data_IF_252548738118
#
_entry.id   IF_252548738118
#
_cell.length_a   1.000
_cell.length_b   1.000
_cell.length_c   1.000
_cell.angle_alpha   90.00
_cell.angle_beta   90.00
_cell.angle_gamma   90.00
#
_symmetry.space_group_name_H-M   'P 1'
#
loop_
_entity.id
_entity.type
_entity.pdbx_description
1 polymer ?
#
# COMPACT_ATOMS: atom_id res chain seq x y z
N UNK A 1 -17.30 -13.26 6.51
CA UNK A 1 -16.64 -12.32 7.25
C UNK A 1 -18.30 -11.52 7.32
N UNK A 2 -18.18 -11.36 9.25
CA UNK A 2 -19.48 -10.53 9.80
C UNK A 2 -18.86 -9.48 9.48
N UNK A 3 -19.84 -8.29 9.59
CA UNK A 3 -20.03 -7.19 9.08
C UNK A 3 -19.52 -6.03 9.79
N UNK A 4 -18.93 -6.29 11.24
CA UNK A 4 -18.62 -5.68 11.88
C UNK A 4 -17.36 -6.01 12.04
N UNK A 5 -16.44 -7.00 11.29
CA UNK A 5 -15.58 -7.01 10.75
C UNK A 5 -14.93 -6.56 9.90
N UNK A 6 -15.67 -6.10 8.75
CA UNK A 6 -15.53 -5.26 7.42
C UNK A 6 -15.31 -3.61 7.95
N UNK A 7 -16.13 -3.69 8.87
CA UNK A 7 -16.48 -2.23 9.12
C UNK A 7 -14.98 -2.05 10.21
N UNK A 8 -14.88 -2.55 10.95
CA UNK A 8 -13.06 -2.02 11.75
C UNK A 8 -12.11 -2.35 10.88
N UNK A 9 -12.05 -3.48 9.58
CA UNK A 9 -10.50 -2.78 8.65
C UNK A 9 -10.79 -2.16 8.34
N UNK A 10 -11.78 -1.61 7.87
CA UNK A 10 -11.97 -0.43 7.40
C UNK A 10 -11.19 1.03 8.35
N UNK A 11 -11.91 0.88 9.17
CA UNK A 11 -10.82 1.81 10.34
C UNK A 11 -9.50 1.37 10.24
N UNK A 12 -9.33 0.31 10.68
CA UNK A 12 -7.32 -0.09 10.14
C UNK A 12 -6.57 0.94 8.94
N UNK A 13 -7.79 0.31 7.83
CA UNK A 13 -7.37 0.69 6.29
C UNK A 13 -6.91 2.35 6.27
N UNK A 14 -8.10 3.47 7.11
CA UNK A 14 -8.02 5.06 7.12
C UNK A 14 -6.96 5.14 8.19
N UNK A 15 -6.71 4.42 9.12
CA UNK A 15 -5.37 4.87 10.12
C UNK A 15 -3.90 4.30 9.39
N UNK A 16 -4.11 3.47 8.86
CA UNK A 16 -2.62 2.83 8.04
C UNK A 16 -2.38 4.15 6.79
N UNK A 17 -3.41 4.42 5.80
CA UNK A 17 -3.57 5.33 5.01
C UNK A 17 -2.83 6.23 5.49
N UNK A 18 -3.77 7.16 6.81
CA UNK A 18 -2.82 8.29 7.31
C UNK A 18 -1.17 8.44 7.80
N UNK A 19 -1.07 7.10 8.41
CA UNK A 19 0.11 6.74 8.28
C UNK A 19 0.88 7.00 7.27
N UNK A 20 0.91 6.26 6.70
CA UNK A 20 1.26 6.28 5.11
C UNK A 20 1.59 7.77 4.74
N UNK A 21 0.69 8.39 4.21
CA UNK A 21 0.70 9.58 4.09
C UNK A 21 1.54 10.49 4.64
N UNK A 22 1.51 10.34 6.27
CA UNK A 22 2.54 11.28 7.45
C UNK A 22 3.83 10.87 7.12
N UNK A 23 4.14 9.42 6.72
CA UNK A 23 5.76 8.26 6.75
C UNK A 23 6.09 9.56 5.30
N UNK A 24 5.27 9.30 4.39
CA UNK A 24 5.67 9.84 2.85
C UNK A 24 5.97 11.25 2.78
N UNK A 25 5.17 12.66 3.66
CA UNK A 25 5.28 13.53 3.74
C UNK A 25 6.72 14.00 4.73
N UNK A 26 7.07 13.11 5.88
CA UNK A 26 8.37 13.14 6.32
C UNK A 26 9.43 12.94 5.39
N UNK A 27 9.29 11.55 4.82
CA UNK A 27 10.48 11.42 4.24
C UNK A 27 11.00 12.36 2.63
N UNK A 28 10.08 12.81 2.43
CA UNK A 28 10.05 14.02 1.50
C UNK A 28 11.27 15.56 1.98
N UNK A 29 10.82 15.56 3.50
CA UNK A 29 11.80 16.56 4.13
C UNK A 29 12.89 16.76 4.33
N UNK A 30 13.61 15.08 4.11
CA UNK A 30 14.69 14.81 4.06
C UNK A 30 15.52 15.35 2.75
N UNK A 31 16.75 15.74 3.73
CA UNK A 31 17.97 16.28 2.32
C UNK A 31 18.13 15.01 1.75
N UNK A 32 18.36 15.34 0.31
CA UNK A 32 18.57 14.26 -0.67
C UNK A 32 20.39 13.52 -0.50
N UNK A 33 21.00 14.32 0.13
CA UNK A 33 22.41 13.50 0.98
C UNK A 33 22.25 12.38 1.25
N UNK A 34 21.06 11.98 2.59
CA UNK A 34 20.88 10.89 2.95
C UNK A 34 20.00 9.98 2.91
N UNK A 35 20.38 8.92 2.35
CA UNK A 35 20.03 7.53 1.81
C UNK A 35 19.40 7.03 2.59
N UNK A 36 19.23 7.54 4.19
CA UNK A 36 18.51 6.52 5.16
C UNK A 36 17.39 7.42 5.22
N UNK A 37 16.40 6.89 5.15
CA UNK A 37 14.90 6.88 5.78
C UNK A 37 14.93 7.66 7.29
N UNK A 38 14.33 8.52 7.81
CA UNK A 38 13.58 9.59 9.15
C UNK A 38 13.43 8.09 9.46
N UNK A 39 14.24 7.54 11.14
CA UNK A 39 13.31 6.60 12.09
C UNK A 39 12.01 6.67 12.12
N UNK A 40 11.58 7.97 12.20
CA UNK A 40 9.93 8.04 12.50
C UNK A 40 9.29 7.23 11.06
N UNK A 41 9.76 8.10 9.99
CA UNK A 41 8.99 7.61 8.75
C UNK A 41 9.01 6.26 8.52
N UNK A 42 10.48 5.27 9.16
CA UNK A 42 10.48 3.85 8.83
C UNK A 42 9.63 3.40 9.72
N UNK A 43 9.16 3.76 11.15
CA UNK A 43 7.94 2.89 11.78
C UNK A 43 6.74 3.39 11.49
N UNK A 44 6.29 4.39 11.54
CA UNK A 44 4.90 4.76 10.70
C UNK A 44 4.87 3.93 9.38
N UNK A 45 5.49 4.10 7.79
CA UNK A 45 5.51 3.14 7.22
C UNK A 45 5.22 1.63 7.32
N UNK A 46 6.08 1.03 8.85
CA UNK A 46 5.81 -0.12 8.96
C UNK A 46 4.71 -0.42 10.08
N UNK A 47 4.19 0.14 10.81
CA UNK A 47 3.08 0.31 11.22
C UNK A 47 1.93 0.08 9.97
N UNK A 48 1.76 1.08 9.43
CA UNK A 48 1.04 1.58 8.35
C UNK A 48 0.71 -0.13 7.31
N UNK A 49 1.85 -0.66 7.04
CA UNK A 49 1.86 -1.81 6.20
C UNK A 49 1.54 -3.03 7.05
N UNK A 50 1.63 -3.01 8.47
CA UNK A 50 0.51 -4.17 9.16
C UNK A 50 -0.60 -4.34 9.02
N UNK A 51 -1.42 -2.07 9.14
CA UNK A 51 -2.65 -2.60 9.14
C UNK A 51 -3.54 -2.25 8.05
N UNK A 52 -2.26 -2.49 6.95
CA UNK A 52 -3.22 -2.80 5.69
C UNK A 52 -2.75 -4.11 5.41
N UNK A 53 -1.86 -4.72 6.35
CA UNK A 53 -1.96 -6.76 5.92
C UNK A 53 -3.53 -7.23 6.76
N UNK A 54 -3.88 -6.68 7.71
CA UNK A 54 -5.07 -6.96 8.54
C UNK A 54 -6.03 -6.26 7.78
N UNK A 55 -6.09 -5.27 7.43
CA UNK A 55 -7.40 -4.90 6.39
C UNK A 55 -7.97 -5.28 5.01
N UNK A 56 -6.73 -5.97 4.30
CA UNK A 56 -6.99 -6.29 3.15
C UNK A 56 -7.74 -7.44 3.05
N UNK A 57 -7.63 -8.55 3.27
CA UNK A 57 -8.54 -9.81 3.65
C UNK A 57 -10.10 -9.34 3.58
N UNK A 58 -10.39 -8.25 4.58
CA UNK A 58 -11.83 -8.01 4.30
C UNK A 58 -12.12 -7.28 2.94
N UNK A 59 -11.23 -6.09 2.48
CA UNK A 59 -11.34 -5.58 1.33
C UNK A 59 -11.40 -6.34 0.16
N UNK A 60 -10.37 -7.73 0.32
CA UNK A 60 -11.04 -8.66 -0.85
C UNK A 60 -11.92 -9.58 -0.56
N UNK A 61 -12.61 -10.08 0.53
CA UNK A 61 -13.87 -10.56 0.81
C UNK A 61 -15.08 -9.50 0.35
N UNK A 62 -14.95 -8.39 0.32
CA UNK A 62 -16.09 -7.69 -0.39
C UNK A 62 -16.27 -7.78 -1.75
N UNK A 63 -15.14 -7.63 -2.29
CA UNK A 63 -15.12 -8.06 -3.78
C UNK A 63 -14.62 -9.61 -4.54
N UNK A 64 -14.88 -10.28 -3.94
CA UNK A 64 -14.62 -11.56 -4.50
C UNK A 64 -15.28 -11.73 -5.61
N UNK A 65 -16.82 -11.98 -5.42
CA UNK A 65 -16.95 -12.39 -6.48
C UNK A 65 -17.57 -11.69 -7.20
N UNK A 66 -17.77 -10.10 -7.74
CA UNK A 66 -17.38 -9.43 -8.71
C UNK A 66 -16.23 -9.35 -9.03
N UNK A 67 -14.87 -9.45 -8.35
CA UNK A 67 -13.69 -9.64 -8.79
C UNK A 67 -12.99 -10.81 -9.61
N UNK A 68 -13.60 -11.68 -9.03
CA UNK A 68 -13.28 -13.09 -9.41
C UNK A 68 -12.03 -13.41 -9.35
N UNK A 69 -10.97 -13.91 -10.31
CA UNK A 69 -9.82 -14.80 -10.01
C UNK A 69 -8.82 -13.47 -10.66
N UNK A 70 -9.02 -12.70 -10.83
CA UNK A 70 -8.03 -11.49 -10.56
C UNK A 70 -7.80 -10.82 -9.75
N UNK A 71 -8.81 -10.38 -8.52
CA UNK A 71 -9.23 -9.81 -7.70
C UNK A 71 -8.19 -10.80 -6.57
N UNK A 72 -8.57 -12.10 -6.74
CA UNK A 72 -7.47 -13.05 -6.14
C UNK A 72 -5.61 -13.06 -6.33
N UNK A 73 -5.78 -13.17 -7.60
CA UNK A 73 -4.64 -12.92 -7.61
C UNK A 73 -3.85 -11.17 -7.14
N UNK A 74 -4.54 -10.23 -7.79
CA UNK A 74 -4.01 -9.03 -7.11
C UNK A 74 -3.96 -8.87 -5.80
N UNK A 75 -5.14 -9.56 -5.07
CA UNK A 75 -4.61 -9.44 -3.38
C UNK A 75 -3.89 -10.54 -2.84
N UNK A 76 -3.24 -11.28 -3.65
CA UNK A 76 -2.44 -12.21 -2.78
C UNK A 76 -1.18 -11.71 -3.24
N UNK A 77 -0.91 -11.09 -4.61
CA UNK A 77 0.48 -10.62 -4.50
C UNK A 77 0.59 -9.23 -4.07
N UNK A 78 -0.56 -8.85 -4.00
CA UNK A 78 0.08 -7.23 -3.01
C UNK A 78 0.07 -7.67 -1.29
N UNK A 79 -0.73 -8.72 -1.02
CA UNK A 79 -0.68 -9.11 0.67
C UNK A 79 0.83 -9.85 0.85
N UNK A 80 1.46 -10.70 -0.60
CA UNK A 80 2.82 -10.72 -0.60
C UNK A 80 3.85 -9.80 -0.77
N UNK A 81 3.45 -8.76 -1.18
CA UNK A 81 4.36 -7.71 -1.61
C UNK A 81 4.48 -6.95 0.25
N UNK A 82 3.75 -6.76 0.37
CA UNK A 82 3.87 -5.80 1.83
C UNK A 82 3.99 -6.33 3.05
N UNK A 83 3.87 -8.21 3.15
CA UNK A 83 4.34 -8.42 4.19
C UNK A 83 6.37 -8.69 4.06
N UNK A 84 7.17 -8.87 2.50
CA UNK A 84 7.74 -9.09 2.27
C UNK A 84 8.72 -7.56 2.91
N UNK A 85 7.02 -5.78 2.18
CA UNK A 85 8.20 -4.75 2.72
C UNK A 85 8.18 -5.00 4.57
N UNK A 86 7.40 -5.39 5.23
CA UNK A 86 7.08 -5.58 6.75
C UNK A 86 8.94 -6.35 7.45
N UNK A 87 8.99 -7.37 6.93
CA UNK A 87 10.23 -8.10 6.95
C UNK A 87 11.14 -7.13 6.70
N UNK A 88 11.40 -6.68 5.85
CA UNK A 88 12.53 -5.60 5.47
C UNK A 88 12.69 -4.69 6.11
N UNK A 89 11.52 -3.79 6.64
CA UNK A 89 11.35 -2.61 7.56
C UNK A 89 11.45 -2.97 8.78
N UNK A 90 11.63 -4.24 9.13
CA UNK A 90 11.42 -4.64 10.63
C UNK A 90 13.11 -4.37 11.58
N UNK A 91 14.02 -5.06 10.25
CA UNK A 91 15.35 -4.73 11.15
C UNK A 91 15.77 -3.57 11.38
N UNK A 92 15.73 -2.35 10.88
CA UNK A 92 16.22 -1.21 11.03
C UNK A 92 15.62 -1.07 12.74
N UNK A 93 14.31 -1.13 12.97
CA UNK A 93 13.66 -0.53 13.90
C UNK A 93 13.59 -1.37 15.03
N UNK A 94 14.40 -2.88 14.81
CA UNK A 94 14.63 -3.87 16.18
C UNK A 94 16.18 -4.47 16.29
N UNK A 95 16.86 -3.89 15.47
CA UNK A 95 18.50 -4.70 15.59
C UNK A 95 19.03 -3.48 14.55
N UNK A 96 19.57 -2.66 15.39
CA UNK A 96 20.86 -1.38 14.49
C UNK A 96 22.13 -2.26 14.03
N UNK A 97 22.16 -3.33 13.85
CA UNK A 97 23.32 -4.25 13.15
C UNK A 97 22.94 -5.48 12.01
N UNK A 98 21.51 -5.23 11.87
CA UNK A 98 21.12 -5.93 10.82
C UNK A 98 21.31 -5.28 9.29
N UNK A 99 22.73 -5.46 8.69
CA UNK A 99 23.00 -5.00 7.55
C UNK A 99 22.60 -6.14 6.49
N UNK A 100 20.72 -5.90 6.05
CA UNK A 100 20.32 -6.38 4.92
C UNK A 100 20.71 -5.93 3.70
N UNK A 101 21.53 -6.92 2.62
CA UNK A 101 22.12 -6.21 1.77
C UNK A 101 21.12 -6.08 0.54
N UNK A 102 20.18 -4.98 0.64
CA UNK A 102 18.85 -4.65 -0.05
C UNK A 102 19.54 -3.83 -1.14
N UNK A 103 20.32 -3.34 -1.36
CA UNK A 103 20.67 -2.47 -2.54
C UNK A 103 21.17 -3.54 -4.17
N UNK A 104 21.20 -4.91 -4.04
CA UNK A 104 21.82 -5.56 -4.96
C UNK A 104 21.02 -6.83 -5.06
N UNK A 105 20.07 -6.76 -4.05
CA UNK A 105 19.29 -8.05 -3.69
C UNK A 105 17.96 -8.57 -4.57
N UNK A 106 17.67 -10.17 -5.47
CA UNK A 106 16.93 -10.48 -5.58
C UNK A 106 15.19 -10.18 -4.85
N UNK A 107 15.45 -9.70 -3.57
CA UNK A 107 14.09 -9.40 -2.82
C UNK A 107 13.71 -8.15 -3.13
N UNK A 108 14.65 -6.99 -3.52
CA UNK A 108 13.98 -6.11 -3.61
C UNK A 108 12.93 -5.87 -4.51
N UNK A 109 13.71 -6.43 -5.84
CA UNK A 109 13.49 -6.42 -7.20
C UNK A 109 11.75 -7.84 -6.98
N UNK A 110 11.70 -8.35 -6.04
CA UNK A 110 10.80 -9.37 -6.24
C UNK A 110 9.60 -8.32 -5.07
N UNK A 111 9.98 -7.76 -4.28
CA UNK A 111 9.03 -7.10 -3.42
C UNK A 111 8.39 -6.07 -4.21
N UNK A 112 9.05 -5.05 -5.39
CA UNK A 112 8.87 -4.04 -5.93
C UNK A 112 7.81 -4.96 -7.15
N UNK A 113 7.88 -5.86 -7.71
CA UNK A 113 7.43 -6.64 -8.61
C UNK A 113 5.71 -7.34 -8.09
N UNK A 114 6.07 -7.71 -6.66
CA UNK A 114 4.73 -8.01 -6.17
C UNK A 114 4.34 -7.04 -5.59
N UNK A 115 4.45 -5.69 -4.95
CA UNK A 115 3.88 -4.65 -4.62
C UNK A 115 3.58 -3.96 -6.16
N UNK A 116 3.48 -4.13 -7.60
CA UNK A 116 3.57 -3.09 -8.55
C UNK A 116 2.38 -3.97 -9.28
N UNK A 117 2.76 -4.77 -9.30
CA UNK A 117 1.68 -6.20 -9.85
C UNK A 117 0.36 -6.27 -9.14
N UNK A 118 0.27 -6.19 -7.90
CA UNK A 118 -0.47 -6.22 -7.01
C UNK A 118 -1.71 -5.48 -6.87
N UNK A 119 -0.82 -4.03 -6.85
CA UNK A 119 -1.54 -2.72 -6.79
C UNK A 119 -2.20 -2.83 -8.08
N UNK A 120 -1.55 -2.79 -9.20
CA UNK A 120 -1.97 -2.48 -10.73
C UNK A 120 -3.72 -3.73 -10.47
N UNK A 121 -3.24 -4.79 -10.41
CA UNK A 121 -4.40 -5.81 -10.74
C UNK A 121 -5.40 -5.75 -9.74
N UNK A 122 -4.90 -5.08 -7.98
CA UNK A 122 -6.17 -4.63 -7.57
C UNK A 122 -7.15 -3.54 -7.62
N UNK A 123 -6.22 -2.54 -8.67
CA UNK A 123 -7.15 -1.43 -8.58
C UNK A 123 -8.08 -1.81 -10.17
N UNK A 124 -7.79 -2.31 -10.56
CA UNK A 124 -8.53 -2.79 -11.86
C UNK A 124 -9.58 -3.91 -11.23
N UNK A 125 -9.10 -5.06 -10.34
CA UNK A 125 -10.36 -5.87 -9.67
C UNK A 125 -11.42 -4.44 -9.09
N UNK A 126 -11.04 -3.90 -8.75
CA UNK A 126 -11.55 -2.69 -7.93
C UNK A 126 -12.50 -2.25 -8.64
N UNK A 127 -11.77 -1.55 -9.83
CA UNK A 127 -12.83 -0.42 -10.91
C UNK A 127 -13.99 -1.77 -11.37
N UNK A 128 -13.45 -2.84 -12.08
CA UNK A 128 -14.58 -3.94 -12.47
C UNK A 128 -15.52 -4.23 -11.47
N UNK A 129 -15.13 -4.75 -10.12
CA UNK A 129 -15.86 -4.88 -9.45
C UNK A 129 -17.40 -4.32 -8.96
N UNK A 130 -17.05 -2.56 -8.95
CA UNK A 130 -17.59 -1.86 -8.64
C UNK A 130 -18.55 -1.32 -7.56
N UNK A 131 -18.00 -2.10 -6.40
CA UNK A 131 -18.28 -2.45 -4.99
C UNK A 131 -17.79 -1.08 -4.10
N UNK A 132 -16.54 -0.64 -4.94
CA UNK A 132 -16.06 0.63 -4.15
C UNK A 132 -16.29 1.67 -5.21
N UNK A 133 -16.34 2.89 -5.02
CA UNK A 133 -16.40 4.32 -5.65
C UNK A 133 -15.40 4.52 -6.74
N UNK A 134 -15.91 4.47 -7.81
CA UNK A 134 -14.93 4.52 -9.26
C UNK A 134 -13.42 5.38 -9.06
N UNK A 135 -13.81 6.27 -8.18
CA UNK A 135 -12.39 6.83 -7.83
C UNK A 135 -11.49 6.67 -7.02
N UNK A 136 -11.98 5.43 -6.27
CA UNK A 136 -10.82 4.78 -5.50
C UNK A 136 -9.58 3.75 -5.84
N UNK A 137 -10.42 3.34 -7.74
CA UNK A 137 -10.06 2.44 -8.45
C UNK A 137 -8.72 3.51 -9.47
N UNK A 138 -9.37 4.48 -9.49
CA UNK A 138 -8.66 5.64 -10.44
C UNK A 138 -7.28 6.20 -9.77
N UNK A 139 -7.83 6.16 -8.22
CA UNK A 139 -6.49 6.41 -7.40
C UNK A 139 -5.35 5.80 -7.56
N UNK A 140 -5.83 4.83 -6.85
CA UNK A 140 -5.29 3.16 -6.69
C UNK A 140 -4.17 3.27 -8.56
N UNK A 141 -4.55 2.81 -9.24
CA UNK A 141 -4.01 2.99 -10.63
C UNK A 141 -2.86 4.26 -10.66
N UNK A 142 -3.67 5.07 -10.81
CA UNK A 142 -2.18 6.71 -10.36
C UNK A 142 -1.42 6.22 -9.74
N UNK A 143 -1.93 6.15 -8.66
CA UNK A 143 -0.68 5.58 -6.98
C UNK A 143 0.14 4.55 -7.76
N UNK A 144 -0.11 3.53 -8.30
CA UNK A 144 0.19 2.47 -8.67
C UNK A 144 1.86 2.72 -9.97
N UNK A 145 1.13 3.74 -10.73
CA UNK A 145 1.51 4.16 -12.20
C UNK A 145 3.00 4.82 -11.63
N UNK A 146 2.49 5.47 -9.93
CA UNK A 146 3.84 6.42 -10.04
C UNK A 146 4.82 5.78 -9.23
N UNK A 147 4.07 4.51 -8.64
CA UNK A 147 4.80 3.84 -7.35
C UNK A 147 6.07 2.80 -8.48
N UNK A 148 5.30 2.20 -9.86
CA UNK A 148 5.91 2.09 -11.33
C UNK A 148 6.90 2.95 -11.57
N UNK A 149 6.92 4.12 -11.42
CA UNK A 149 7.72 4.99 -11.89
C UNK A 149 8.99 5.40 -10.97
N UNK A 150 8.48 5.80 -9.87
CA UNK A 150 9.41 5.60 -8.59
C UNK A 150 10.50 4.77 -8.60
N UNK A 151 9.97 3.61 -8.63
CA UNK A 151 11.25 2.09 -8.08
C UNK A 151 11.75 1.57 -10.02
N UNK A 152 11.66 1.59 -10.65
CA UNK A 152 11.69 1.14 -11.82
C UNK A 152 12.79 2.33 -12.62
N UNK A 153 11.81 3.18 -12.66
CA UNK A 153 12.45 4.42 -13.39
C UNK A 153 13.37 5.31 -12.58
N UNK A 154 12.85 5.80 -11.79
CA UNK A 154 13.89 6.47 -10.62
C UNK A 154 15.03 5.88 -10.44
N UNK A 155 15.64 4.82 -10.35
CA UNK A 155 17.17 4.14 -10.57
C UNK A 155 17.96 3.78 -11.78
N UNK A 156 16.86 3.97 -12.65
CA UNK A 156 17.16 4.15 -14.25
C UNK A 156 17.97 5.84 -14.84
N UNK A 157 16.84 6.24 -13.95
CA UNK A 157 17.42 8.04 -14.01
C UNK A 157 17.62 8.85 -13.08
N UNK A 158 18.85 9.02 -12.04
CA UNK A 158 18.91 9.61 -10.80
C UNK A 158 18.47 10.86 -10.48
N UNK A 159 18.45 11.63 -11.96
CA UNK A 159 17.92 12.60 -12.03
C UNK A 159 16.81 13.75 -11.95
N UNK A 160 15.94 12.57 -12.53
CA UNK A 160 14.11 12.94 -12.57
C UNK A 160 14.01 13.17 -11.06
N UNK A 161 13.44 14.11 -10.18
CA UNK A 161 13.05 14.37 -9.04
C UNK A 161 12.18 13.26 -8.10
N UNK A 162 12.79 11.71 -8.20
CA UNK A 162 11.74 11.12 -7.73
C UNK A 162 11.21 10.96 -6.36
N UNK A 163 11.90 11.29 -5.82
CA UNK A 163 11.00 12.39 -4.12
C UNK A 163 9.53 12.67 -3.95
N UNK A 164 9.42 13.82 -5.17
CA UNK A 164 8.54 14.68 -5.39
C UNK A 164 7.48 13.53 -5.94
N UNK A 165 8.01 12.87 -6.99
CA UNK A 165 7.24 11.70 -8.00
C UNK A 165 6.68 10.63 -6.70
N UNK A 166 7.32 10.64 -5.74
CA UNK A 166 6.69 9.06 -4.89
C UNK A 166 6.45 9.80 -3.92
N UNK A 167 6.27 11.37 -3.40
CA UNK A 167 5.61 12.22 -2.39
C UNK A 167 3.97 11.81 -2.92
N UNK A 168 3.59 12.69 -4.36
CA UNK A 168 2.37 12.80 -5.17
C UNK A 168 1.87 11.39 -4.77
N UNK A 169 2.21 10.20 -5.65
CA UNK A 169 1.86 8.88 -5.33
C UNK A 169 1.50 7.97 -4.39
N UNK A 170 2.29 8.30 -3.27
CA UNK A 170 2.21 8.22 -2.01
C UNK A 170 0.97 8.43 -1.43
N UNK A 171 0.62 9.76 -1.36
CA UNK A 171 -0.22 10.56 -1.43
C UNK A 171 -1.65 10.13 -1.84
N UNK A 172 -1.41 9.88 -3.59
CA UNK A 172 -2.81 9.31 -4.01
C UNK A 172 -3.28 7.55 -3.54
N UNK A 173 -1.95 7.47 -3.26
CA UNK A 173 -2.74 5.88 -2.96
C UNK A 173 -2.98 5.90 -1.21
N UNK A 174 -2.57 6.35 -0.37
CA UNK A 174 -3.12 7.12 0.68
C UNK A 174 -4.53 7.56 0.31
N UNK A 175 -4.78 8.28 -0.26
CA UNK A 175 -6.23 8.90 -0.37
C UNK A 175 -7.04 7.75 -1.28
N UNK A 176 -6.46 6.91 -2.13
CA UNK A 176 -7.50 5.67 -2.60
C UNK A 176 -7.52 5.02 -1.22
N UNK A 177 -6.84 5.03 -0.71
CA UNK A 177 -6.57 3.61 0.71
C UNK A 177 -7.63 4.41 1.69
N UNK A 178 -7.72 5.38 1.90
CA UNK A 178 -8.33 5.78 2.68
C UNK A 178 -10.08 5.99 2.57
N UNK A 179 -10.49 6.64 0.89
CA UNK A 179 -11.63 6.51 0.87
C UNK A 179 -12.60 4.88 0.38
N UNK A 180 -11.92 4.09 0.58
CA UNK A 180 -12.11 1.93 0.40
C UNK A 180 -12.73 2.23 1.71
N UNK A 181 -11.49 2.57 2.76
CA UNK A 181 -11.80 2.17 4.14
C UNK A 181 -12.93 2.70 4.43
N UNK A 182 -13.33 4.33 4.58
CA UNK A 182 -14.31 4.66 4.88
C UNK A 182 -15.46 4.29 4.05
N UNK A 183 -15.10 3.84 2.26
CA UNK A 183 -17.15 2.70 1.89
C UNK A 183 -17.04 1.40 3.04
N UNK A 184 -15.87 0.87 3.43
CA UNK A 184 -16.21 -0.29 4.66
C UNK A 184 -16.80 0.13 5.71
N UNK A 185 -16.32 0.67 6.37
CA UNK A 185 -16.74 1.77 7.78
C UNK A 185 -18.02 2.05 7.36
N UNK A 186 -18.66 2.60 6.78
CA UNK A 186 -19.82 3.48 6.38
C UNK A 186 -21.10 2.79 5.82
N UNK A 187 -20.47 1.02 5.07
CA UNK A 187 -21.65 0.59 4.82
C UNK A 187 -22.27 -0.14 5.79
N UNK A 188 -23.86 -0.15 5.13
CA UNK A 188 -25.31 -0.65 6.07
C UNK A 188 -25.07 -1.57 6.56
N UNK A 189 -25.71 -1.60 8.00
CA UNK A 189 -25.50 -3.54 8.70
C UNK A 189 -27.07 -3.93 7.57
N UNK A 190 -26.35 -5.05 7.03
CA UNK A 190 -26.96 -5.83 7.04
C UNK A 190 -27.83 -6.51 7.92
N UNK A 191 -29.74 -6.43 8.00
CA UNK A 191 -30.01 -6.87 8.65
C UNK A 191 -30.25 -8.49 8.43
N UNK A 192 -29.62 -9.43 9.20
CA UNK A 192 -30.13 -10.52 9.37
C UNK A 192 -31.47 -10.72 9.40
N UNK A 193 -32.47 -10.71 8.60
CA UNK A 193 -33.66 -11.61 8.20
C UNK A 193 -33.63 -12.65 8.12
#
# INVERSE_FOLDING_TARGET
MTNTAIRWSGLLQIIGAALLVVAVALSSSTPETSQQLPPLANALLFISSILFLLSLPAMYARQANPAGWLGLIGHALLQTGILLFVVVSAPPLLYSSFDLPFENSLTGFLLGIALTLGLLLTAIATLRAGVFPRWAGFLLLAGTAGFFFSFFIATLIPRVGGRVVGTIMGILLGLALTWIGLSMWTSPRQSTT
#
